data_IF_620478462293
#
_entry.id   IF_620478462293
#
_cell.length_a   1.000
_cell.length_b   1.000
_cell.length_c   1.000
_cell.angle_alpha   90.00
_cell.angle_beta   90.00
_cell.angle_gamma   90.00
#
_symmetry.space_group_name_H-M   'P 1'
#
loop_
_entity.id
_entity.type
_entity.pdbx_description
1 polymer ?
#
# COMPACT_ATOMS: atom_id res chain seq x y z
N UNK A 1 -6.50 -6.09 16.04
CA UNK A 1 -5.17 -5.47 15.73
C UNK A 1 -4.17 -6.35 15.20
N UNK A 2 -3.26 -5.81 14.22
CA UNK A 2 -2.49 -6.55 13.83
C UNK A 2 -1.06 -6.06 14.75
N UNK A 3 -0.22 -7.31 14.72
CA UNK A 3 0.82 -7.33 15.89
C UNK A 3 1.79 -6.51 15.82
N UNK A 4 2.53 -6.09 16.13
CA UNK A 4 3.85 -5.02 15.68
C UNK A 4 5.06 -6.31 14.93
N UNK A 5 4.97 -7.73 15.69
CA UNK A 5 5.82 -8.79 14.40
C UNK A 5 5.46 -9.22 13.30
N UNK A 6 3.95 -8.41 12.80
CA UNK A 6 2.99 -8.59 11.79
C UNK A 6 3.17 -7.63 11.03
N UNK A 7 4.38 -6.42 11.12
CA UNK A 7 4.58 -5.70 10.53
C UNK A 7 5.94 -5.66 9.87
N UNK A 8 6.60 -5.53 9.10
CA UNK A 8 7.24 -5.37 8.71
C UNK A 8 7.86 -4.09 7.34
N UNK A 9 8.81 -3.87 6.88
CA UNK A 9 9.03 -2.79 6.31
C UNK A 9 10.11 -3.35 5.02
N UNK A 10 9.60 -3.09 4.17
CA UNK A 10 11.00 -2.93 2.98
C UNK A 10 11.17 -1.57 1.73
N UNK A 11 12.49 -1.42 1.53
CA UNK A 11 12.84 -0.32 0.98
C UNK A 11 12.23 -0.19 -0.49
N UNK A 12 11.90 0.86 -1.39
CA UNK A 12 11.48 1.25 -2.77
C UNK A 12 12.73 1.16 -3.25
N UNK A 13 13.25 -0.24 -3.49
CA UNK A 13 14.15 -0.69 -4.37
C UNK A 13 14.30 -2.59 -4.77
N UNK A 14 13.91 -2.61 -6.38
CA UNK A 14 13.65 -3.98 -6.96
C UNK A 14 14.67 -5.01 -6.48
N UNK A 15 15.59 -4.73 -6.40
CA UNK A 15 16.65 -5.61 -5.64
C UNK A 15 16.51 -5.81 -4.10
N UNK A 16 15.97 -5.42 -2.87
CA UNK A 16 15.14 -5.87 -1.77
C UNK A 16 13.68 -6.74 -2.47
N UNK A 17 13.11 -6.21 -3.41
CA UNK A 17 11.90 -6.84 -3.31
C UNK A 17 11.85 -8.57 -3.57
N UNK A 18 13.08 -8.25 -5.05
CA UNK A 18 13.36 -9.43 -5.47
C UNK A 18 13.41 -10.95 -4.06
N UNK A 19 14.37 -10.33 -3.24
CA UNK A 19 14.72 -11.11 -2.27
C UNK A 19 14.10 -10.86 -0.82
N UNK A 20 12.71 -10.24 -1.00
CA UNK A 20 11.44 -10.64 0.18
C UNK A 20 10.49 -11.98 -0.17
N UNK A 21 10.31 -12.52 0.49
CA UNK A 21 9.30 -13.75 0.46
C UNK A 21 8.07 -13.31 0.19
N UNK A 22 7.51 -11.99 -0.67
CA UNK A 22 6.31 -11.60 -1.10
C UNK A 22 5.32 -11.35 -0.44
N UNK A 23 4.12 -11.97 -1.26
CA UNK A 23 2.80 -12.60 -0.25
C UNK A 23 1.50 -12.61 -1.41
N UNK A 24 0.33 -12.25 -0.90
CA UNK A 24 -0.48 -12.65 -1.78
C UNK A 24 -0.96 -11.57 -2.83
N UNK A 25 -0.68 -10.20 -2.19
CA UNK A 25 -0.77 -8.94 -3.42
C UNK A 25 0.09 -7.62 -2.59
N UNK A 26 0.48 -7.12 -3.71
CA UNK A 26 1.42 -5.90 -3.80
C UNK A 26 0.19 -5.05 -3.89
N UNK A 27 0.69 -3.93 -3.28
CA UNK A 27 -1.10 -2.53 -3.31
C UNK A 27 -0.08 -1.01 -3.80
N UNK A 28 -0.28 -0.82 -4.88
CA UNK A 28 0.54 0.75 -5.21
C UNK A 28 -0.35 1.64 -5.58
N UNK A 29 -0.50 2.98 -5.45
CA UNK A 29 -1.06 3.81 -5.58
C UNK A 29 -1.06 4.50 -6.82
N UNK A 30 -2.16 5.29 -7.75
CA UNK A 30 -2.31 5.89 -8.57
C UNK A 30 -3.00 7.29 -9.03
N UNK A 31 -1.84 7.95 -9.19
CA UNK A 31 -2.44 9.87 -9.01
C UNK A 31 -3.10 9.51 -10.78
N UNK A 32 -3.63 10.85 -10.68
CA UNK A 32 -4.28 11.17 -12.11
C UNK A 32 -3.15 11.88 -12.90
N UNK A 33 -2.95 13.12 -12.04
CA UNK A 33 -1.64 14.04 -12.98
C UNK A 33 -0.62 13.94 -12.20
N UNK A 34 -0.30 12.72 -12.08
CA UNK A 34 1.24 11.95 -11.85
C UNK A 34 1.97 10.93 -13.04
N UNK A 35 2.61 11.76 -13.89
CA UNK A 35 3.10 11.19 -15.27
C UNK A 35 4.54 11.57 -15.27
N UNK A 36 5.58 10.36 -16.21
CA UNK A 36 5.52 9.13 -15.44
C UNK A 36 5.13 8.67 -14.05
N UNK A 37 4.93 7.60 -14.06
CA UNK A 37 4.68 6.97 -12.65
C UNK A 37 5.88 6.85 -11.69
N UNK A 38 5.75 6.99 -10.43
CA UNK A 38 7.04 7.52 -9.34
C UNK A 38 7.00 6.33 -8.42
N UNK A 39 8.29 6.45 -7.87
CA UNK A 39 7.87 5.63 -6.03
C UNK A 39 7.51 4.15 -6.52
N UNK A 40 7.00 3.80 -5.79
CA UNK A 40 6.49 2.06 -5.71
C UNK A 40 5.90 1.42 -7.14
N UNK A 41 5.03 2.32 -7.40
CA UNK A 41 4.25 2.45 -8.90
C UNK A 41 5.02 2.23 -10.33
N UNK A 42 5.60 3.07 -9.86
CA UNK A 42 7.07 3.64 -11.38
C UNK A 42 7.91 1.94 -11.49
N UNK A 43 8.46 1.71 -9.95
CA UNK A 43 8.90 0.60 -10.23
C UNK A 43 8.34 -1.13 -10.39
N UNK A 44 7.16 -1.16 -9.68
CA UNK A 44 6.28 -2.04 -10.66
C UNK A 44 6.27 -1.70 -11.90
N UNK A 45 5.95 -0.77 -12.42
CA UNK A 45 5.53 -0.60 -13.63
C UNK A 45 6.76 -1.03 -14.66
N UNK A 46 7.83 -0.40 -14.29
CA UNK A 46 9.39 -1.04 -15.23
C UNK A 46 9.18 -2.47 -14.75
N UNK A 47 8.72 -3.53 -13.94
CA UNK A 47 9.10 -4.73 -13.89
C UNK A 47 7.82 -5.48 -14.78
N UNK A 48 6.67 -5.13 -14.65
CA UNK A 48 5.71 -5.03 -15.75
C UNK A 48 5.70 -4.88 -16.77
N UNK A 49 6.61 -4.41 -17.45
CA UNK A 49 6.90 -3.94 -18.90
C UNK A 49 5.91 -2.86 -19.35
N UNK A 50 6.06 -1.17 -18.42
CA UNK A 50 5.25 -1.17 -18.97
C UNK A 50 3.69 -1.02 -18.90
N UNK A 51 3.17 -2.10 -18.25
CA UNK A 51 1.55 -2.92 -18.36
C UNK A 51 0.75 -1.16 -17.69
N UNK A 52 1.45 -0.96 -16.59
CA UNK A 52 0.01 0.48 -15.96
C UNK A 52 0.60 1.99 -16.60
N UNK A 53 2.01 2.31 -16.94
CA UNK A 53 1.73 3.05 -17.76
C UNK A 53 0.77 3.11 -19.21
N UNK A 54 0.75 1.69 -20.01
CA UNK A 54 0.25 1.51 -21.02
C UNK A 54 -1.19 1.54 -21.07
N UNK A 55 -1.66 1.14 -20.00
CA UNK A 55 -3.07 0.90 -19.17
C UNK A 55 -3.77 2.74 -19.00
N UNK A 56 -3.00 3.39 -18.64
CA UNK A 56 -3.53 5.40 -18.28
C UNK A 56 -3.14 5.46 -19.64
N UNK A 57 -2.32 5.27 -20.70
CA UNK A 57 -2.30 5.58 -21.80
C UNK A 57 -3.59 5.61 -23.06
N UNK A 58 -4.04 4.33 -22.57
CA UNK A 58 -5.18 4.02 -23.28
C UNK A 58 -6.31 4.56 -22.76
N UNK A 59 -6.47 5.10 -21.65
CA UNK A 59 -7.95 5.27 -20.79
C UNK A 59 -8.16 4.70 -20.20
N UNK A 60 -7.34 3.15 -20.04
CA UNK A 60 -8.44 2.23 -19.68
C UNK A 60 -7.95 2.23 -18.01
N UNK A 61 -7.15 2.93 -17.52
CA UNK A 61 -6.64 3.03 -16.03
C UNK A 61 -6.53 4.51 -15.74
N UNK A 62 -6.76 5.26 -14.96
CA UNK A 62 -6.86 6.93 -14.76
C UNK A 62 -6.17 7.09 -13.71
N UNK A 63 -6.32 6.45 -12.66
CA UNK A 63 -6.03 6.91 -11.26
C UNK A 63 -7.18 7.50 -10.58
N UNK A 64 -8.28 7.75 -10.62
CA UNK A 64 -9.66 8.24 -10.30
C UNK A 64 -9.67 7.54 -8.63
N UNK A 65 -9.95 8.46 -8.11
CA UNK A 65 -10.28 7.98 -6.46
C UNK A 65 -11.15 6.81 -6.41
N UNK A 66 -10.65 5.92 -5.68
CA UNK A 66 -11.31 4.42 -5.61
C UNK A 66 -11.28 3.89 -7.09
N UNK A 67 -10.63 4.50 -8.14
CA UNK A 67 -10.31 3.35 -8.98
C UNK A 67 -9.56 2.21 -8.15
N UNK A 68 -10.04 0.77 -9.18
CA UNK A 68 -8.97 -0.23 -8.68
C UNK A 68 -8.84 -1.12 -9.69
N UNK A 69 -7.77 -1.74 -9.72
CA UNK A 69 -7.52 -2.64 -10.66
C UNK A 69 -6.76 -3.93 -10.29
N UNK A 70 -7.32 -5.30 -10.05
CA UNK A 70 -6.29 -6.66 -9.76
C UNK A 70 -6.42 -7.34 -10.69
N UNK A 71 -4.90 -7.90 -10.62
CA UNK A 71 -4.64 -8.83 -11.61
C UNK A 71 -3.40 -9.78 -11.05
N UNK A 72 -3.34 -10.93 -11.63
CA UNK A 72 -1.92 -11.73 -11.36
C UNK A 72 -1.01 -11.31 -11.71
N UNK A 73 -0.08 -11.60 -11.72
CA UNK A 73 1.71 -11.41 -11.86
C UNK A 73 2.76 -12.72 -11.37
N UNK A 74 3.59 -12.85 -12.14
CA UNK A 74 4.89 -13.37 -11.72
C UNK A 74 6.15 -13.05 -11.66
N UNK A 75 5.92 -11.67 -11.93
CA UNK A 75 6.95 -10.75 -12.23
C UNK A 75 7.80 -9.84 -11.20
N UNK A 76 7.16 -9.95 -10.00
CA UNK A 76 7.23 -9.88 -8.31
C UNK A 76 6.82 -10.94 -7.21
N UNK A 77 7.65 -10.84 -6.22
CA UNK A 77 7.25 -11.72 -5.14
C UNK A 77 5.98 -12.11 -4.63
N UNK A 78 4.88 -11.34 -4.71
CA UNK A 78 3.39 -10.68 -5.17
C UNK A 78 2.96 -11.63 -6.04
N UNK A 79 2.14 -12.40 -5.27
CA UNK A 79 0.51 -13.37 -6.36
C UNK A 79 -0.13 -12.07 -7.60
N UNK A 80 -0.29 -11.35 -7.13
CA UNK A 80 -1.65 -10.43 -7.32
C UNK A 80 -0.86 -9.14 -7.56
N UNK A 81 -1.07 -7.91 -8.22
CA UNK A 81 -0.92 -6.42 -8.02
C UNK A 81 -2.75 -5.63 -7.44
N UNK A 82 -2.73 -4.90 -6.94
CA UNK A 82 -3.68 -3.89 -6.68
C UNK A 82 -3.57 -2.97 -6.86
N UNK A 83 -3.98 -2.18 -8.11
CA UNK A 83 -3.66 -0.80 -8.34
C UNK A 83 -4.96 0.02 -7.31
N UNK A 84 -4.50 1.24 -6.43
CA UNK A 84 -5.19 2.22 -6.20
C UNK A 84 -5.43 3.80 -6.25
N UNK A 85 -6.88 4.34 -7.35
CA UNK A 85 -6.60 5.35 -7.74
C UNK A 85 -6.93 6.32 -6.73
N UNK A 86 -6.08 7.17 -6.34
CA UNK A 86 -6.19 8.66 -5.21
C UNK A 86 -6.67 9.49 -5.49
N UNK A 87 -6.88 10.13 -7.39
CA UNK A 87 -7.29 11.09 -7.39
C UNK A 87 -6.09 12.46 -7.73
N UNK A 88 -6.34 13.21 -7.49
CA UNK A 88 -5.14 14.38 -7.69
C UNK A 88 -4.16 14.80 -7.12
N UNK A 89 -3.29 15.50 -6.86
CA UNK A 89 -2.42 15.69 -5.76
C UNK A 89 -2.80 16.74 -4.99
N UNK A 90 -3.76 17.75 -5.56
CA UNK A 90 -4.01 18.98 -4.69
C UNK A 90 -4.89 18.52 -3.83
N UNK A 91 -5.78 17.98 -4.68
CA UNK A 91 -7.34 17.58 -3.28
C UNK A 91 -6.66 16.29 -2.07
N UNK A 92 -5.74 16.18 -2.18
CA UNK A 92 -5.02 14.69 -1.82
C UNK A 92 -5.35 15.00 0.12
N UNK A 93 -6.26 14.36 1.10
CA UNK A 93 -5.93 15.35 2.16
C UNK A 93 -5.81 13.27 3.11
N UNK A 94 -5.98 13.54 5.03
CA UNK A 94 -5.92 12.38 5.38
C UNK A 94 -7.20 11.83 5.48
N UNK A 95 -8.20 11.83 5.42
CA UNK A 95 -9.73 11.65 4.86
C UNK A 95 -9.56 10.64 3.33
N UNK A 96 -8.83 10.88 2.55
CA UNK A 96 -8.52 10.56 1.09
C UNK A 96 -8.14 9.38 1.23
N UNK A 97 -6.64 9.41 2.20
CA UNK A 97 -6.00 8.18 2.73
C UNK A 97 -6.34 7.29 3.27
N UNK A 98 -7.84 7.70 4.42
CA UNK A 98 -8.13 7.17 5.17
C UNK A 98 -9.53 6.04 4.11
N UNK A 99 -9.92 6.49 3.07
CA UNK A 99 -11.07 6.29 2.66
C UNK A 99 -10.26 5.36 1.23
N UNK A 100 -9.09 5.57 0.68
CA UNK A 100 -8.33 4.78 -0.04
C UNK A 100 -8.34 3.39 0.42
N UNK A 101 -7.09 3.55 2.19
CA UNK A 101 -7.41 2.80 3.06
C UNK A 101 -8.77 1.38 3.19
N UNK A 102 -9.86 2.05 3.17
CA UNK A 102 -10.44 1.18 3.28
C UNK A 102 -11.01 0.58 2.03
N UNK A 103 -10.84 0.93 0.68
CA UNK A 103 -11.27 0.61 -0.36
C UNK A 103 -10.59 -0.42 -0.71
N UNK A 104 -9.03 -0.18 -0.21
CA UNK A 104 -8.02 -1.83 -0.51
C UNK A 104 -8.52 -2.97 0.26
N UNK A 105 -8.71 -2.71 2.00
CA UNK A 105 -9.08 -3.32 2.74
C UNK A 105 -9.97 -4.43 2.33
N UNK A 106 -11.00 -3.54 1.67
CA UNK A 106 -12.25 -4.19 1.38
C UNK A 106 -12.22 -4.98 0.41
N UNK A 107 -11.25 -4.40 -1.08
CA UNK A 107 -11.26 -5.25 -1.98
C UNK A 107 -10.00 -6.77 -1.37
N UNK A 108 -10.09 -6.94 -0.76
CA UNK A 108 -9.77 -8.12 -0.02
C UNK A 108 -10.78 -9.58 0.49
N UNK A 109 -11.59 -9.26 0.87
CA UNK A 109 -12.48 -9.88 0.85
C UNK A 109 -13.27 -10.70 0.25
N UNK A 110 -13.36 -11.66 0.19
CA UNK A 110 -13.77 -13.44 -0.30
C UNK A 110 -12.55 -13.35 -1.36
N UNK A 111 -11.17 -13.22 -1.66
CA UNK A 111 -10.02 -13.24 -2.17
C UNK A 111 -8.83 -13.71 -1.61
N UNK A 112 -8.72 -13.90 -0.43
CA UNK A 112 -8.13 -14.99 0.38
C UNK A 112 -6.77 -13.89 0.42
N UNK A 113 -6.80 -12.97 0.65
CA UNK A 113 -5.65 -11.88 0.66
C UNK A 113 -5.08 -11.49 1.77
N UNK A 114 -4.32 -12.77 2.78
CA UNK A 114 -3.71 -12.27 4.02
C UNK A 114 -2.49 -11.36 4.32
N UNK A 115 -1.41 -11.66 3.46
CA UNK A 115 -0.34 -11.28 3.29
C UNK A 115 -0.09 -10.27 2.47
N UNK A 116 0.17 -8.92 2.52
CA UNK A 116 0.25 -7.61 1.18
C UNK A 116 1.68 -6.88 1.67
N UNK A 117 2.16 -6.18 0.59
CA UNK A 117 3.25 -5.58 0.30
C UNK A 117 2.45 -4.44 0.43
N UNK A 118 2.35 -2.75 0.38
CA UNK A 118 2.40 -1.83 0.85
C UNK A 118 2.68 -0.36 0.18
N UNK A 119 2.32 0.08 -0.89
CA UNK A 119 3.28 1.34 -0.82
C UNK A 119 1.92 2.65 -0.40
N UNK A 120 2.31 3.14 0.90
CA UNK A 120 0.97 4.03 1.26
C UNK A 120 0.58 5.29 0.45
N UNK A 121 -0.56 5.39 -0.03
CA UNK A 121 -0.57 6.65 -0.69
C UNK A 121 -0.33 8.17 -0.06
N UNK A 122 0.31 8.73 -1.34
CA UNK A 122 0.74 10.38 -0.46
C UNK A 122 2.22 10.25 -0.19
N UNK A 123 2.24 9.28 0.27
CA UNK A 123 3.78 8.96 0.63
C UNK A 123 5.29 9.40 -0.45
N UNK A 124 4.56 8.80 -1.83
CA UNK A 124 5.77 9.16 -2.84
C UNK A 124 5.56 10.83 -3.32
N UNK A 125 4.68 11.14 -2.63
CA UNK A 125 4.52 12.97 -3.06
C UNK A 125 4.54 13.95 -1.85
N UNK A 126 4.70 12.72 -0.99
CA UNK A 126 5.12 13.78 0.82
C UNK A 126 4.15 14.43 1.16
N UNK A 127 2.51 13.96 0.41
CA UNK A 127 1.29 14.75 1.22
C UNK A 127 0.81 14.03 2.43
N UNK A 128 1.64 13.03 2.77
CA UNK A 128 1.33 12.46 4.59
C UNK A 128 2.48 12.29 5.17
N UNK A 129 2.71 12.87 6.74
CA UNK A 129 3.78 11.93 7.29
C UNK A 129 4.34 10.15 7.28
N UNK A 130 5.39 9.87 7.12
CA UNK A 130 5.61 8.43 7.30
C UNK A 130 4.46 7.81 8.41
N UNK A 131 4.72 8.46 9.97
CA UNK A 131 3.97 7.74 10.84
C UNK A 131 2.52 8.59 11.28
N UNK A 132 2.00 9.21 10.10
CA UNK A 132 0.80 9.43 10.16
C UNK A 132 -0.23 8.35 9.41
N UNK A 133 0.64 8.24 8.72
CA UNK A 133 0.01 7.20 7.14
C UNK A 133 -0.25 5.95 7.78
N UNK A 134 0.79 5.72 8.47
CA UNK A 134 1.22 4.46 9.61
C UNK A 134 0.46 3.96 10.56
N UNK A 135 -0.39 5.37 11.47
CA UNK A 135 -1.16 5.24 12.33
C UNK A 135 -2.45 5.00 11.78
N UNK A 136 -2.80 5.79 11.24
CA UNK A 136 -4.31 5.95 9.94
C UNK A 136 -4.01 4.68 9.42
N UNK A 137 -3.27 3.99 9.10
CA UNK A 137 -3.39 2.59 7.99
C UNK A 137 -4.05 1.29 8.96
N UNK A 138 -3.15 1.59 10.56
CA UNK A 138 -3.63 0.63 11.42
C UNK A 138 -4.62 0.79 11.79
N UNK A 139 -5.01 1.89 12.15
CA UNK A 139 -6.80 2.30 12.84
C UNK A 139 -7.88 1.63 11.70
N UNK A 140 -7.76 2.10 10.25
CA UNK A 140 -8.27 1.44 9.51
C UNK A 140 -8.24 -0.22 9.34
N UNK A 141 -7.16 -0.98 9.59
CA UNK A 141 -6.73 -2.53 9.49
C UNK A 141 -7.67 -3.15 10.78
N UNK A 142 -7.59 -2.15 12.16
CA UNK A 142 -8.11 -2.84 13.15
C UNK A 142 -9.55 -3.08 12.95
N UNK A 143 -10.26 -1.58 12.96
CA UNK A 143 -11.89 -1.58 12.63
C UNK A 143 -12.53 -2.13 11.19
N UNK A 144 -11.77 -2.63 10.70
CA UNK A 144 -11.95 -3.92 9.40
C UNK A 144 -11.99 -5.14 9.87
N UNK A 145 -10.68 -5.44 10.52
CA UNK A 145 -10.82 -7.12 11.31
C UNK A 145 -11.79 -6.79 12.71
N UNK A 146 -12.56 -6.16 13.17
CA UNK A 146 -13.19 -5.89 14.32
C UNK A 146 -14.85 -6.26 13.65
N UNK A 147 -15.11 -5.78 12.24
CA UNK A 147 -16.23 -5.82 10.99
C UNK A 147 -15.48 -7.22 10.94
N UNK A 148 -15.29 -7.22 10.21
CA UNK A 148 -14.77 -8.75 9.44
C UNK A 148 -13.77 -9.60 9.94
N UNK A 149 -13.78 -10.56 11.05
CA UNK A 149 -12.47 -11.02 11.61
C UNK A 149 -11.72 -12.13 10.72
N UNK A 150 -12.40 -12.24 9.87
CA UNK A 150 -12.32 -13.84 9.02
C UNK A 150 -11.48 -12.94 8.09
N UNK A 151 -11.12 -11.88 7.58
CA UNK A 151 -10.51 -11.27 6.59
C UNK A 151 -9.73 -10.07 6.96
N UNK A 152 -8.91 -10.10 8.42
CA UNK A 152 -8.05 -9.56 8.85
C UNK A 152 -6.54 -10.54 8.28
N UNK A 153 -5.91 -9.29 7.97
CA UNK A 153 -4.60 -9.25 7.04
C UNK A 153 -3.22 -10.27 8.31
N UNK A 154 -2.88 -11.02 7.98
CA UNK A 154 -1.84 -11.89 9.02
C UNK A 154 -0.30 -11.12 8.77
N UNK A 155 -0.17 -10.34 8.10
CA UNK A 155 1.03 -9.71 7.67
C UNK A 155 1.10 -8.76 6.85
N UNK A 156 1.67 -7.68 6.85
CA UNK A 156 1.79 -6.02 6.33
C UNK A 156 3.58 -5.80 6.65
N UNK A 157 3.42 -5.83 4.57
CA UNK A 157 4.93 -5.29 4.35
C UNK A 157 4.91 -3.62 4.39
N UNK A 158 4.87 -2.38 4.84
CA UNK A 158 4.79 -1.55 3.94
C UNK A 158 6.56 -1.13 3.62
N UNK A 159 6.31 -0.31 1.91
CA UNK A 159 7.22 -0.30 1.10
C UNK A 159 7.05 1.35 1.40
N UNK A 160 8.48 2.10 1.48
CA UNK A 160 8.95 3.30 1.54
C UNK A 160 10.48 3.55 1.51
N UNK A 161 10.69 4.65 1.80
CA UNK A 161 11.82 4.89 1.31
C UNK A 161 12.31 4.49 2.95
N UNK A 162 14.09 4.45 3.30
CA UNK A 162 14.97 4.25 4.32
C UNK A 162 14.88 5.30 5.39
N UNK A 163 14.36 6.92 5.20
CA UNK A 163 14.11 7.76 6.16
C UNK A 163 12.80 7.01 6.86
N UNK A 164 12.08 6.98 5.75
CA UNK A 164 10.19 6.72 6.36
C UNK A 164 10.17 5.64 7.31
N UNK A 165 10.95 4.66 6.50
CA UNK A 165 10.68 3.11 7.63
C UNK A 165 11.74 3.62 8.99
N UNK A 166 12.24 4.03 9.02
CA UNK A 166 13.09 4.57 10.33
C UNK A 166 11.76 5.27 11.03
N UNK A 167 11.15 6.40 10.86
CA UNK A 167 10.07 7.25 11.58
C UNK A 167 8.81 5.89 11.72
N UNK A 168 8.83 5.31 10.93
CA UNK A 168 7.59 4.15 11.10
C UNK A 168 7.51 2.99 12.26
N UNK A 169 9.18 2.45 12.14
CA UNK A 169 10.03 1.39 13.03
C UNK A 169 9.49 2.42 14.39
N UNK A 170 10.17 3.31 14.29
CA UNK A 170 10.20 4.29 15.88
C UNK A 170 8.37 4.49 16.22
N UNK A 171 7.16 4.46 15.36
CA UNK A 171 6.32 4.68 15.92
C UNK A 171 5.69 3.40 16.12
N UNK A 172 6.15 2.03 15.43
CA UNK A 172 5.60 0.94 15.94
C UNK A 172 6.45 0.60 17.31
N UNK A 173 7.07 0.75 17.66
CA UNK A 173 7.84 0.65 18.78
C UNK A 173 7.16 1.31 20.02
N UNK A 174 6.82 2.74 19.79
CA UNK A 174 5.88 3.69 20.78
C UNK A 174 4.13 3.10 20.92
N UNK A 175 3.80 2.44 19.41
CA UNK A 175 2.41 1.67 19.94
C UNK A 175 2.43 0.76 20.86
N UNK A 176 3.62 -0.50 20.63
CA UNK A 176 3.58 -1.36 21.59
C UNK A 176 3.73 -1.25 22.89
N UNK A 177 4.81 0.25 23.29
CA UNK A 177 4.76 0.37 24.34
C UNK A 177 3.92 1.09 25.38
N UNK A 178 2.98 1.71 24.72
CA UNK A 178 2.00 2.47 24.81
C UNK A 178 0.60 1.25 25.49
N UNK A 179 0.75 0.49 24.57
CA UNK A 179 -0.73 -1.35 24.85
C UNK A 179 -0.02 -2.14 25.65
N UNK A 180 1.21 -2.01 26.41
CA UNK A 180 2.23 -3.19 27.47
C UNK A 180 2.20 -2.57 28.63
N UNK A 181 1.04 -1.78 28.87
CA UNK A 181 1.31 -0.54 29.94
C UNK A 181 -0.61 -1.08 30.44
#
# INVERSE_FOLDING_TARGET
>A
MLAASQITFLQVDLGRWDRSPGGDAIVVPLWTDVRPLRGAAGLLDWRLNGRLSQLLREGRLEGAAGEKLLFFTTRVPWRRVLTIGVGEISTFSEDAFRASMNTVLDSFHGLGIKSVGMALPGRDMERITPERALRVLLSVAEQQAEQNPGNALSELTVIDTPPAIKAMTETVRAIERSLGH
#
